data_IF_163854081830
#
_entry.id   IF_163854081830
#
_cell.length_a   1.000
_cell.length_b   1.000
_cell.length_c   1.000
_cell.angle_alpha   90.00
_cell.angle_beta   90.00
_cell.angle_gamma   90.00
#
_symmetry.space_group_name_H-M   'P 1'
#
loop_
_entity.id
_entity.type
_entity.pdbx_description
1 polymer ?
#
# COMPACT_ATOMS: atom_id res chain seq x y z
N UNK A 1 52.17 23.51 50.39
CA UNK A 1 51.02 23.61 49.64
C UNK A 1 50.61 23.40 48.54
N UNK A 2 48.67 23.35 49.43
CA UNK A 2 48.09 22.61 48.85
C UNK A 2 46.77 23.06 48.93
N UNK A 3 46.45 23.92 47.54
CA UNK A 3 44.85 24.40 47.28
C UNK A 3 43.93 23.72 47.52
N UNK A 4 42.79 24.16 48.41
CA UNK A 4 41.52 23.19 48.65
C UNK A 4 40.83 23.17 47.20
N UNK A 5 40.65 21.99 46.24
CA UNK A 5 39.20 21.58 45.76
C UNK A 5 38.44 22.33 46.16
N UNK A 6 37.69 23.11 45.47
CA UNK A 6 36.82 23.92 45.95
C UNK A 6 35.39 23.08 45.39
N UNK A 7 34.97 21.78 46.06
CA UNK A 7 33.55 21.16 45.88
C UNK A 7 32.39 22.09 46.38
N UNK A 8 32.24 23.67 45.06
CA UNK A 8 30.75 23.52 45.10
C UNK A 8 30.33 22.71 44.36
N UNK A 9 29.02 21.89 45.36
CA UNK A 9 27.94 21.11 44.72
C UNK A 9 27.15 21.91 43.47
N UNK A 10 27.06 21.36 42.36
CA UNK A 10 26.55 21.89 41.25
C UNK A 10 25.33 21.99 41.15
N UNK A 11 24.80 23.71 42.03
CA UNK A 11 23.41 23.35 41.85
C UNK A 11 22.81 23.53 40.45
N UNK A 12 21.83 22.12 40.90
CA UNK A 12 21.12 21.99 39.43
C UNK A 12 20.05 22.85 39.26
N UNK A 13 20.08 24.06 39.35
CA UNK A 13 19.10 24.70 39.03
C UNK A 13 17.90 24.02 38.40
N UNK A 14 16.48 24.26 38.40
CA UNK A 14 15.70 23.30 37.76
C UNK A 14 15.97 23.98 36.33
N UNK A 15 15.37 22.97 35.47
CA UNK A 15 15.52 23.34 33.62
C UNK A 15 14.14 24.47 33.80
N UNK A 16 13.81 25.05 33.94
CA UNK A 16 12.81 26.06 33.54
C UNK A 16 12.63 26.42 31.75
N UNK A 17 11.61 25.79 31.36
CA UNK A 17 11.10 25.70 30.23
C UNK A 17 11.52 27.29 29.82
N UNK A 18 11.86 27.93 28.85
CA UNK A 18 12.52 29.72 28.46
C UNK A 18 11.31 29.38 28.12
N UNK A 19 10.05 30.47 28.55
CA UNK A 19 9.08 31.04 28.34
C UNK A 19 8.87 31.77 27.26
N UNK A 20 9.60 32.34 26.82
CA UNK A 20 10.83 33.31 25.91
C UNK A 20 10.63 32.50 24.41
N UNK A 21 10.57 31.04 24.36
CA UNK A 21 10.36 30.32 23.10
C UNK A 21 9.41 30.00 22.78
N UNK A 22 8.62 30.79 21.97
CA UNK A 22 7.22 30.14 21.76
C UNK A 22 7.39 28.80 20.86
N UNK A 23 6.80 28.10 21.11
CA UNK A 23 6.76 26.43 20.41
C UNK A 23 7.07 26.88 19.08
N UNK A 24 7.89 26.33 18.67
CA UNK A 24 8.32 26.11 16.96
C UNK A 24 6.69 24.82 16.85
N UNK A 25 5.93 24.77 16.71
CA UNK A 25 4.97 23.92 16.60
C UNK A 25 4.70 24.65 15.01
N UNK A 26 5.10 23.27 13.83
CA UNK A 26 4.77 23.08 13.11
C UNK A 26 3.32 23.60 12.49
N UNK A 27 3.13 24.40 11.91
CA UNK A 27 1.90 25.28 12.09
C UNK A 27 0.55 25.16 12.21
N UNK A 28 0.00 26.12 12.94
CA UNK A 28 -1.40 25.90 13.56
C UNK A 28 -2.19 23.98 12.52
N UNK A 29 -2.48 23.36 12.44
CA UNK A 29 -3.23 22.38 11.78
C UNK A 29 -4.94 22.70 12.11
N UNK A 30 -5.34 23.40 10.49
CA UNK A 30 -6.48 24.59 10.77
C UNK A 30 -7.57 23.35 10.95
N UNK A 31 -8.55 23.47 11.87
CA UNK A 31 -9.46 22.46 12.55
C UNK A 31 -10.40 22.55 11.82
N UNK A 32 -10.84 23.91 10.14
CA UNK A 32 -11.37 23.75 9.60
C UNK A 32 -10.85 23.10 8.21
N UNK A 33 -9.47 22.07 8.62
CA UNK A 33 -8.92 21.40 7.53
C UNK A 33 -9.98 20.14 7.23
N UNK A 34 -10.75 19.71 6.47
CA UNK A 34 -11.56 18.64 6.23
C UNK A 34 -10.52 17.41 6.70
N UNK A 35 -10.56 16.48 7.46
CA UNK A 35 -9.99 15.58 7.92
C UNK A 35 -10.70 14.28 6.73
N UNK A 36 -9.48 14.19 5.64
CA UNK A 36 -9.63 13.25 4.81
C UNK A 36 -10.20 11.73 5.23
N UNK A 37 -11.26 11.00 5.35
CA UNK A 37 -11.58 9.62 6.00
C UNK A 37 -10.61 8.99 5.04
N UNK A 38 -10.35 8.11 5.71
CA UNK A 38 -9.52 7.06 5.01
C UNK A 38 -11.02 6.46 3.56
N UNK A 39 -10.70 6.42 2.51
CA UNK A 39 -11.49 5.47 1.56
C UNK A 39 -11.77 3.94 2.27
N UNK A 40 -12.61 3.55 2.32
CA UNK A 40 -12.57 1.99 2.79
C UNK A 40 -12.95 1.25 1.40
N UNK A 41 -13.45 2.27 0.33
CA UNK A 41 -13.40 1.62 -1.06
C UNK A 41 -12.30 1.19 -1.52
N UNK A 42 -11.14 1.82 -1.74
CA UNK A 42 -9.95 0.56 -1.99
C UNK A 42 -9.22 -0.37 -1.12
N UNK A 43 -9.64 -0.61 0.17
CA UNK A 43 -8.96 -1.59 1.07
C UNK A 43 -10.36 -2.60 0.49
N UNK A 44 -11.66 -2.40 0.63
CA UNK A 44 -13.03 -3.09 -0.19
C UNK A 44 -12.58 -4.20 -1.22
N UNK A 45 -12.01 -3.32 -2.20
CA UNK A 45 -11.84 -4.09 -3.67
C UNK A 45 -10.06 -4.74 -3.28
N UNK A 46 -9.40 -4.48 -2.48
CA UNK A 46 -7.68 -5.06 -2.69
C UNK A 46 -8.40 -6.38 -1.64
N UNK A 47 -9.72 -6.62 -0.51
CA UNK A 47 -9.74 -7.88 0.22
C UNK A 47 -10.63 -8.89 -1.09
N UNK A 48 -11.46 -8.46 -1.62
CA UNK A 48 -12.20 -8.86 -2.68
C UNK A 48 -11.47 -9.68 -3.58
N UNK A 49 -9.98 -8.97 -4.50
CA UNK A 49 -9.40 -9.32 -4.89
C UNK A 49 -8.18 -10.22 -4.65
N UNK A 50 -8.10 -10.41 -3.34
CA UNK A 50 -7.18 -11.06 -2.37
C UNK A 50 -8.09 -12.61 -2.21
N UNK A 51 -8.98 -12.10 -1.59
CA UNK A 51 -10.24 -13.36 -1.75
C UNK A 51 -10.23 -14.50 -3.02
N UNK A 52 -10.56 -13.82 -4.44
CA UNK A 52 -10.38 -14.26 -5.33
C UNK A 52 -9.22 -15.28 -5.66
N UNK A 53 -8.39 -14.60 -5.65
CA UNK A 53 -7.08 -15.43 -5.69
C UNK A 53 -6.48 -16.28 -4.77
N UNK A 54 -7.01 -16.09 -3.98
CA UNK A 54 -7.56 -17.09 -2.34
C UNK A 54 -7.81 -17.99 -2.91
N UNK A 55 -9.18 -17.86 -3.26
CA UNK A 55 -10.50 -19.05 -3.81
C UNK A 55 -9.70 -20.02 -5.06
N UNK A 56 -8.68 -18.79 -6.05
CA UNK A 56 -8.49 -19.30 -6.91
C UNK A 56 -6.99 -20.48 -6.66
N UNK A 57 -6.51 -20.51 -6.10
CA UNK A 57 -5.51 -21.40 -5.51
C UNK A 57 -5.99 -22.63 -5.01
N UNK A 58 -7.08 -21.95 -4.09
CA UNK A 58 -7.68 -23.52 -4.14
C UNK A 58 -8.36 -24.34 -5.20
N UNK A 59 -9.12 -23.99 -6.19
CA UNK A 59 -9.32 -24.34 -7.46
C UNK A 59 -8.19 -25.50 -8.36
N UNK A 60 -6.97 -24.12 -8.54
CA UNK A 60 -5.85 -25.02 -8.80
C UNK A 60 -5.46 -26.16 -7.70
N UNK A 61 -5.26 -25.95 -6.58
CA UNK A 61 -5.13 -27.31 -5.71
C UNK A 61 -5.99 -28.67 -5.99
N UNK A 62 -7.21 -28.18 -6.22
CA UNK A 62 -8.10 -29.37 -6.39
C UNK A 62 -8.16 -29.57 -7.85
N UNK A 63 -7.17 -30.04 -8.54
CA UNK A 63 -6.50 -30.11 -10.28
C UNK A 63 -7.41 -29.65 -10.90
N UNK A 64 -8.47 -28.44 -11.35
CA UNK A 64 -9.06 -27.61 -12.14
C UNK A 64 -7.67 -26.48 -12.29
N UNK A 65 -6.58 -26.88 -12.10
CA UNK A 65 -5.68 -25.52 -12.43
C UNK A 65 -5.77 -24.50 -13.49
N UNK A 66 -6.49 -25.49 -14.96
CA UNK A 66 -6.84 -24.07 -15.93
C UNK A 66 -8.25 -23.08 -15.01
N UNK A 67 -8.86 -23.84 -14.63
CA UNK A 67 -9.98 -22.59 -13.56
C UNK A 67 -9.97 -21.69 -13.17
N UNK A 68 -8.76 -22.59 -12.20
CA UNK A 68 -7.98 -21.42 -11.27
C UNK A 68 -7.40 -20.00 -11.63
N UNK A 69 -6.47 -20.30 -13.00
CA UNK A 69 -6.06 -19.65 -13.15
C UNK A 69 -6.64 -18.68 -14.12
N UNK A 70 -7.45 -18.96 -14.93
CA UNK A 70 -8.14 -18.08 -15.70
C UNK A 70 -8.79 -16.96 -14.48
N UNK A 71 -9.39 -17.86 -13.35
CA UNK A 71 -10.18 -16.67 -12.29
C UNK A 71 -8.99 -16.13 -11.88
N UNK A 72 -7.62 -16.53 -11.69
CA UNK A 72 -6.58 -15.57 -10.72
C UNK A 72 -6.53 -14.64 -12.00
N UNK A 73 -6.40 -14.77 -13.37
CA UNK A 73 -6.21 -13.89 -14.72
C UNK A 73 -7.27 -12.60 -14.22
N UNK A 74 -8.72 -13.00 -14.34
CA UNK A 74 -9.12 -12.08 -14.32
C UNK A 74 -9.53 -11.44 -13.17
N UNK A 75 -9.19 -11.91 -11.79
CA UNK A 75 -8.90 -11.43 -10.97
C UNK A 75 -7.90 -10.03 -11.05
N UNK A 76 -6.65 -10.18 -12.16
CA UNK A 76 -5.91 -9.15 -11.89
C UNK A 76 -6.13 -8.04 -13.14
N UNK A 77 -6.71 -8.27 -14.29
CA UNK A 77 -7.59 -7.67 -15.07
C UNK A 77 -8.74 -7.15 -14.29
N UNK A 78 -9.59 -7.21 -13.62
CA UNK A 78 -10.47 -6.64 -12.65
C UNK A 78 -9.31 -5.70 -11.90
N UNK A 79 -8.33 -5.78 -10.98
CA UNK A 79 -7.52 -4.95 -10.08
C UNK A 79 -7.14 -4.19 -11.19
N UNK A 80 -6.56 -4.20 -12.59
CA UNK A 80 -6.35 -3.26 -13.26
C UNK A 80 -7.42 -1.52 -13.40
N UNK A 81 -8.33 -2.91 -14.03
CA UNK A 81 -9.60 -2.02 -14.25
C UNK A 81 -10.10 -0.98 -12.59
N UNK A 82 -10.24 -1.44 -11.68
CA UNK A 82 -10.27 -0.61 -10.50
C UNK A 82 -9.12 0.17 -10.23
N UNK A 83 -8.13 -0.15 -10.79
CA UNK A 83 -6.63 0.81 -10.66
C UNK A 83 -7.30 2.33 -11.32
N UNK A 84 -7.93 1.74 -12.49
CA UNK A 84 -7.63 3.11 -13.60
C UNK A 84 -8.76 3.97 -12.96
N UNK A 85 -10.17 3.76 -12.06
CA UNK A 85 -10.92 3.91 -12.01
C UNK A 85 -10.76 4.81 -10.51
N UNK A 86 -9.97 4.32 -9.97
CA UNK A 86 -9.42 4.88 -8.77
C UNK A 86 -8.86 6.40 -8.65
N UNK A 87 -9.44 7.29 -8.31
CA UNK A 87 -8.29 8.77 -8.90
C UNK A 87 -7.33 8.56 -7.99
N UNK A 88 -6.20 9.08 -9.00
CA UNK A 88 -4.99 8.83 -7.78
C UNK A 88 -4.53 10.32 -7.61
N UNK A 89 -4.81 11.07 -6.43
CA UNK A 89 -4.72 12.47 -5.60
C UNK A 89 -3.26 12.25 -5.35
N UNK A 90 -2.14 12.94 -5.86
CA UNK A 90 -1.30 13.86 -5.39
C UNK A 90 0.16 12.85 -5.92
N UNK A 91 0.82 13.52 -7.19
CA UNK A 91 1.89 13.04 -7.76
C UNK A 91 2.77 13.86 -7.74
N UNK A 92 3.12 14.18 -6.04
CA UNK A 92 4.73 14.79 -5.44
C UNK A 92 5.64 13.58 -5.67
N UNK A 93 6.92 13.94 -5.69
CA UNK A 93 7.99 12.84 -5.44
C UNK A 93 7.83 11.17 -6.06
N UNK A 94 6.95 11.05 -5.82
CA UNK A 94 6.47 9.44 -6.59
C UNK A 94 6.14 9.29 -8.03
N UNK A 95 6.43 9.94 -8.87
CA UNK A 95 5.78 10.48 -10.01
C UNK A 95 6.41 8.95 -11.25
N UNK A 96 7.06 8.21 -10.10
CA UNK A 96 7.73 6.99 -11.03
C UNK A 96 6.98 5.72 -11.40
N UNK A 97 5.65 5.67 -10.35
CA UNK A 97 4.93 4.37 -10.57
C UNK A 97 3.61 5.07 -11.61
N UNK A 98 3.85 5.54 -12.61
CA UNK A 98 2.81 5.84 -13.37
C UNK A 98 1.47 4.74 -13.37
N UNK A 99 0.44 5.33 -12.99
CA UNK A 99 -1.34 4.55 -12.81
C UNK A 99 -0.91 4.10 -13.98
N UNK A 100 -1.35 4.11 -15.36
CA UNK A 100 -0.74 3.63 -16.50
C UNK A 100 0.03 2.08 -16.65
N UNK A 101 1.31 2.66 -16.02
CA UNK A 101 2.06 1.72 -16.06
C UNK A 101 1.89 0.50 -14.97
N UNK A 102 1.03 0.79 -13.83
CA UNK A 102 0.43 -0.30 -12.99
C UNK A 102 -0.42 -1.48 -13.31
N UNK A 103 -1.53 -0.25 -13.93
CA UNK A 103 -2.54 -0.87 -14.81
C UNK A 103 -2.32 -1.75 -15.81
N UNK A 104 -1.05 -1.12 -16.73
CA UNK A 104 -0.47 -2.22 -17.64
C UNK A 104 -0.04 -3.39 -17.62
N UNK A 105 0.83 -3.19 -15.95
CA UNK A 105 1.45 -4.74 -15.78
C UNK A 105 0.10 -5.83 -15.43
N UNK A 106 -0.67 -5.04 -14.54
CA UNK A 106 -1.87 -6.32 -13.73
C UNK A 106 -2.51 -6.46 -15.09
N UNK A 107 -2.98 -5.73 -16.22
CA UNK A 107 -3.66 -6.61 -17.76
C UNK A 107 -3.04 -6.98 -18.21
N UNK A 108 -1.63 -6.82 -18.49
CA UNK A 108 -0.77 -7.89 -18.72
C UNK A 108 -0.81 -9.41 -18.33
N UNK A 109 -0.27 -9.19 -17.26
CA UNK A 109 0.26 -10.25 -16.28
C UNK A 109 -1.23 -11.37 -16.39
N UNK A 110 -2.73 -10.66 -16.05
CA UNK A 110 -3.69 -10.86 -15.86
C UNK A 110 -4.50 -12.01 -17.65
N UNK A 111 -3.98 -10.98 -18.43
CA UNK A 111 -4.24 -11.52 -20.05
C UNK A 111 -3.46 -12.86 -20.12
N UNK A 112 -2.17 -12.30 -19.75
CA UNK A 112 -1.20 -13.97 -20.43
C UNK A 112 -1.26 -15.44 -19.29
N UNK A 113 -1.80 -14.88 -18.22
CA UNK A 113 -2.63 -15.93 -17.53
C UNK A 113 -3.73 -16.62 -17.82
N UNK A 114 -4.86 -16.31 -18.53
CA UNK A 114 -5.84 -16.31 -19.05
C UNK A 114 -5.54 -16.60 -20.62
N UNK A 115 -4.24 -16.46 -21.61
CA UNK A 115 -4.20 -16.50 -22.82
C UNK A 115 -3.15 -18.16 -22.16
N UNK A 116 -2.48 -18.00 -21.27
CA UNK A 116 -1.70 -19.40 -21.15
C UNK A 116 -2.47 -20.24 -20.87
N UNK A 117 -3.83 -20.85 -19.85
CA UNK A 117 -4.74 -21.51 -19.77
C UNK A 117 -5.72 -22.00 -20.36
N UNK A 118 -5.96 -20.87 -21.58
CA UNK A 118 -6.56 -21.24 -22.93
C UNK A 118 -6.14 -21.72 -23.95
N UNK A 119 -4.21 -21.65 -24.15
CA UNK A 119 -3.43 -22.56 -25.09
C UNK A 119 -2.99 -23.66 -25.44
N UNK A 120 -3.25 -23.81 -23.85
CA UNK A 120 -3.03 -25.35 -23.35
C UNK A 120 -3.78 -25.91 -24.23
N UNK A 121 -4.38 -27.40 -25.23
CA UNK A 121 -4.75 -27.77 -25.43
C UNK A 121 -5.22 -29.05 -24.27
N UNK A 122 -6.39 -29.80 -24.21
CA UNK A 122 -6.35 -30.50 -23.15
C UNK A 122 -6.27 -31.81 -24.02
N UNK A 123 -5.17 -32.98 -22.74
CA UNK A 123 -4.17 -34.01 -23.90
C UNK A 123 -5.96 -34.87 -23.73
N UNK A 124 -5.40 -35.19 -25.40
CA UNK A 124 -6.65 -36.51 -25.68
C UNK A 124 -6.11 -37.80 -25.23
N UNK A 125 -6.90 -38.34 -24.21
CA UNK A 125 -6.78 -39.59 -23.55
C UNK A 125 -7.42 -39.87 -21.93
N UNK A 126 -8.23 -38.66 -21.30
CA UNK A 126 -8.95 -39.51 -20.55
C UNK A 126 -10.76 -39.29 -21.48
#
# INVERSE_FOLDING_TARGET
MTDPEHDEPVERRPIEPPESVEPVSAEPVDPDEPRRYPSTIGGAFYLLVLGVVAAAMVIVALDEWRTGIRLMGGALVFAALVRLVLRRRDAGMLAVRHKVLDAVVLAVLGGALIFLATSIPDQPGF
#
